data_IF_197525583887
#
_entry.id   IF_197525583887
#
_cell.length_a   1.000
_cell.length_b   1.000
_cell.length_c   1.000
_cell.angle_alpha   90.00
_cell.angle_beta   90.00
_cell.angle_gamma   90.00
#
_symmetry.space_group_name_H-M   'P 1'
#
loop_
_entity.id
_entity.type
_entity.pdbx_description
1 polymer ?
#
# COMPACT_ATOMS: atom_id res chain seq x y z
N UNK A 1 -42.07 -43.28 6.29
CA UNK A 1 -42.93 -44.23 5.68
C UNK A 1 -43.46 -43.62 4.63
N UNK A 2 -44.58 -42.65 4.67
CA UNK A 2 -45.78 -41.77 4.26
C UNK A 2 -44.93 -40.80 3.13
N UNK A 3 -43.99 -40.63 3.55
CA UNK A 3 -43.47 -39.42 2.89
C UNK A 3 -42.68 -39.94 1.27
N UNK A 4 -42.17 -41.04 1.76
CA UNK A 4 -41.52 -42.08 0.77
C UNK A 4 -42.55 -42.59 -0.55
N UNK A 5 -43.75 -42.64 -0.08
CA UNK A 5 -44.72 -43.74 -1.02
C UNK A 5 -45.05 -42.19 -1.67
N UNK A 6 -45.16 -41.17 -1.41
CA UNK A 6 -45.88 -39.82 -1.93
C UNK A 6 -44.83 -39.06 -2.86
N UNK A 7 -43.70 -39.50 -2.95
CA UNK A 7 -43.18 -39.08 -3.44
C UNK A 7 -42.36 -39.68 -4.84
N UNK A 8 -43.16 -41.53 -4.45
CA UNK A 8 -42.40 -42.50 -5.24
C UNK A 8 -42.74 -42.35 -7.06
N UNK A 9 -44.12 -41.16 -6.86
CA UNK A 9 -44.22 -41.09 -8.42
C UNK A 9 -44.16 -39.38 -8.78
N UNK A 10 -43.25 -39.11 -8.37
CA UNK A 10 -43.44 -37.35 -8.65
C UNK A 10 -41.68 -36.90 -9.22
N UNK A 11 -41.97 -35.69 -10.42
CA UNK A 11 -40.88 -34.92 -10.45
C UNK A 11 -39.87 -34.63 -9.33
N UNK A 12 -40.31 -34.11 -8.21
CA UNK A 12 -39.29 -34.17 -7.78
C UNK A 12 -38.44 -35.26 -6.74
N UNK A 13 -38.99 -36.15 -6.91
CA UNK A 13 -38.09 -37.73 -6.53
C UNK A 13 -37.33 -37.87 -8.15
N UNK A 14 -37.34 -37.48 -8.65
CA UNK A 14 -36.70 -37.50 -10.00
C UNK A 14 -35.35 -36.59 -9.34
N UNK A 15 -35.62 -35.38 -9.24
CA UNK A 15 -34.47 -34.31 -9.10
C UNK A 15 -33.35 -34.48 -7.96
N UNK A 16 -34.34 -35.31 -7.28
CA UNK A 16 -33.63 -35.34 -5.65
C UNK A 16 -32.71 -36.62 -6.00
N UNK A 17 -32.89 -37.47 -6.69
CA UNK A 17 -31.66 -38.34 -7.47
C UNK A 17 -30.83 -38.12 -8.33
N UNK A 18 -31.15 -37.31 -8.83
CA UNK A 18 -30.13 -36.47 -9.89
C UNK A 18 -29.34 -35.86 -9.14
N UNK A 19 -29.81 -34.82 -8.87
CA UNK A 19 -28.54 -34.19 -8.12
C UNK A 19 -27.73 -34.55 -6.89
N UNK A 20 -28.47 -35.80 -6.24
CA UNK A 20 -27.65 -36.66 -5.58
C UNK A 20 -26.15 -37.58 -6.34
N UNK A 21 -26.99 -38.08 -7.34
CA UNK A 21 -25.68 -38.56 -8.44
C UNK A 21 -24.82 -37.51 -8.96
N UNK A 22 -24.90 -36.39 -8.91
CA UNK A 22 -24.25 -35.15 -9.37
C UNK A 22 -23.23 -35.09 -7.64
N UNK A 23 -24.04 -34.52 -6.91
CA UNK A 23 -23.17 -34.15 -5.85
C UNK A 23 -22.08 -35.25 -5.36
N UNK A 24 -22.62 -36.47 -5.10
CA UNK A 24 -21.46 -37.99 -4.50
C UNK A 24 -20.48 -37.89 -6.03
N UNK A 25 -20.67 -37.56 -7.55
CA UNK A 25 -19.38 -37.32 -8.21
C UNK A 25 -18.51 -36.41 -7.90
N UNK A 26 -19.17 -34.98 -7.64
CA UNK A 26 -18.18 -33.93 -7.28
C UNK A 26 -17.48 -33.72 -6.01
N UNK A 27 -18.14 -34.27 -4.87
CA UNK A 27 -17.40 -34.62 -3.47
C UNK A 27 -16.72 -36.02 -3.43
N UNK A 28 -16.67 -36.92 -4.22
CA UNK A 28 -16.05 -37.89 -4.79
C UNK A 28 -14.57 -37.84 -5.15
N UNK A 29 -15.17 -36.79 -6.49
CA UNK A 29 -13.62 -36.88 -7.14
C UNK A 29 -13.47 -34.88 -7.08
N UNK A 30 -12.92 -34.14 -6.04
CA UNK A 30 -12.92 -33.03 -5.60
C UNK A 30 -11.81 -32.19 -6.56
N UNK A 31 -11.55 -31.51 -6.93
CA UNK A 31 -10.74 -30.86 -7.61
C UNK A 31 -10.05 -29.82 -6.69
N UNK A 32 -8.47 -30.86 -6.49
CA UNK A 32 -8.13 -29.75 -5.32
C UNK A 32 -6.69 -28.60 -5.68
N UNK A 33 -7.55 -27.40 -5.08
CA UNK A 33 -6.49 -26.32 -5.49
C UNK A 33 -5.75 -25.99 -3.79
N UNK A 34 -4.60 -25.37 -4.42
CA UNK A 34 -3.68 -24.54 -3.31
C UNK A 34 -4.64 -23.72 -2.71
N UNK A 35 -3.92 -23.20 -1.14
CA UNK A 35 -4.68 -21.93 -0.90
C UNK A 35 -4.28 -20.83 -1.64
N UNK A 36 -4.62 -19.81 -2.33
CA UNK A 36 -4.19 -18.67 -3.12
C UNK A 36 -3.05 -17.84 -2.24
N UNK A 37 -2.73 -17.48 -0.98
CA UNK A 37 -2.34 -16.90 0.00
C UNK A 37 -0.98 -17.45 -0.65
N UNK A 38 -0.51 -18.59 -0.57
CA UNK A 38 0.99 -19.13 -0.69
C UNK A 38 1.73 -18.80 -2.11
N UNK A 39 0.35 -18.57 -3.21
CA UNK A 39 1.55 -17.51 -4.18
C UNK A 39 1.20 -16.70 -4.15
N UNK A 40 0.89 -15.74 -3.70
CA UNK A 40 1.24 -14.03 -3.36
C UNK A 40 2.47 -13.81 -3.00
N UNK A 41 3.24 -14.39 -2.80
CA UNK A 41 4.58 -13.99 -2.76
C UNK A 41 5.13 -13.15 -3.69
N UNK A 42 5.73 -11.25 -3.52
CA UNK A 42 5.95 -10.19 -4.30
C UNK A 42 6.10 -11.13 -5.53
N UNK A 43 5.44 -10.58 -6.26
CA UNK A 43 5.91 -11.16 -8.23
C UNK A 43 7.01 -10.60 -8.47
N UNK A 44 7.91 -11.10 -8.96
CA UNK A 44 8.89 -10.66 -10.08
C UNK A 44 9.14 -9.34 -10.30
N UNK A 45 8.02 -9.26 -11.14
CA UNK A 45 7.53 -8.08 -11.70
C UNK A 45 7.48 -6.57 -10.59
N UNK A 46 7.16 -6.90 -9.88
CA UNK A 46 6.88 -5.73 -9.37
C UNK A 46 8.14 -5.47 -8.62
N UNK A 47 9.14 -6.56 -8.20
CA UNK A 47 10.45 -5.72 -7.79
C UNK A 47 10.89 -5.45 -8.82
N UNK A 48 11.00 -5.81 -9.84
CA UNK A 48 11.28 -4.97 -11.40
C UNK A 48 11.30 -3.58 -11.44
N UNK A 49 9.68 -3.06 -11.32
CA UNK A 49 9.50 -1.39 -11.31
C UNK A 49 9.84 -0.78 -10.11
N UNK A 50 9.96 -1.25 -8.62
CA UNK A 50 10.56 -0.59 -8.16
C UNK A 50 12.57 -0.47 -7.87
N UNK A 51 13.00 -1.58 -8.80
CA UNK A 51 14.27 -1.48 -9.11
C UNK A 51 14.73 0.03 -10.24
N UNK A 52 13.45 -0.12 -10.93
CA UNK A 52 13.77 0.88 -11.78
C UNK A 52 13.63 2.34 -11.48
N UNK A 53 12.42 2.35 -10.55
CA UNK A 53 12.07 3.70 -10.22
C UNK A 53 13.76 4.39 -9.15
N UNK A 54 14.33 3.24 -8.39
CA UNK A 54 15.32 3.82 -7.48
C UNK A 54 16.53 4.29 -8.49
N UNK A 55 16.76 3.74 -9.79
CA UNK A 55 18.18 3.80 -10.73
C UNK A 55 17.33 5.51 -10.83
N UNK A 56 16.04 5.78 -10.99
CA UNK A 56 16.04 6.94 -12.03
C UNK A 56 16.06 8.55 -10.35
N UNK A 57 16.13 7.66 -9.23
CA UNK A 57 16.48 8.47 -8.27
C UNK A 57 17.69 8.53 -8.08
N UNK A 58 18.48 7.85 -8.12
CA UNK A 58 20.04 7.85 -8.11
C UNK A 58 20.62 8.48 -9.49
N UNK A 59 20.51 8.17 -10.53
CA UNK A 59 20.81 8.96 -11.76
C UNK A 59 20.20 10.69 -11.62
N UNK A 60 19.27 10.55 -10.76
CA UNK A 60 19.04 12.28 -10.21
C UNK A 60 19.74 12.91 -8.94
N UNK A 61 19.97 12.16 -8.36
CA UNK A 61 20.52 12.65 -7.41
C UNK A 61 22.27 12.74 -7.22
N UNK A 62 22.95 12.12 -8.59
CA UNK A 62 24.13 12.11 -9.07
C UNK A 62 24.32 13.19 -9.85
N UNK A 63 23.36 13.83 -10.49
CA UNK A 63 22.94 15.01 -11.65
C UNK A 63 23.35 16.53 -10.66
N UNK A 64 22.34 15.90 -9.42
CA UNK A 64 22.12 17.51 -8.30
C UNK A 64 23.57 17.49 -7.35
N UNK A 65 23.63 16.42 -7.17
CA UNK A 65 25.69 16.23 -6.71
C UNK A 65 26.37 16.71 -7.57
N UNK A 66 26.34 16.95 -9.03
CA UNK A 66 27.10 17.24 -9.86
C UNK A 66 26.98 18.96 -10.00
N UNK A 67 25.74 18.89 -9.93
CA UNK A 67 25.61 20.71 -10.13
C UNK A 67 25.94 21.36 -8.78
N UNK A 68 26.05 21.10 -7.66
CA UNK A 68 26.64 21.63 -6.53
C UNK A 68 27.75 21.60 -6.44
N UNK A 69 28.73 20.29 -7.25
CA UNK A 69 29.91 20.39 -7.18
C UNK A 69 30.65 21.91 -8.65
N UNK A 70 29.74 22.43 -9.38
CA UNK A 70 30.18 22.57 -10.60
C UNK A 70 29.48 24.19 -10.24
N UNK A 71 29.29 24.76 -8.84
CA UNK A 71 28.80 25.57 -8.58
C UNK A 71 30.31 26.56 -8.11
N UNK A 72 31.07 27.29 -8.54
CA UNK A 72 32.07 27.81 -8.16
C UNK A 72 31.90 29.56 -7.31
N UNK A 73 31.07 29.63 -7.43
CA UNK A 73 29.98 31.00 -6.91
C UNK A 73 30.75 32.20 -7.69
N UNK A 74 31.00 32.25 -9.40
CA UNK A 74 31.23 33.30 -10.16
C UNK A 74 30.01 33.52 -9.95
N UNK A 75 29.39 35.13 -10.33
CA UNK A 75 28.47 35.51 -10.73
C UNK A 75 28.71 36.89 -11.46
N UNK A 76 28.42 37.08 -13.01
CA UNK A 76 27.98 38.13 -13.62
C UNK A 76 27.18 39.01 -13.12
N UNK A 77 27.02 40.22 -12.88
CA UNK A 77 26.09 41.01 -12.83
C UNK A 77 26.40 42.59 -13.98
N UNK A 78 25.13 42.90 -14.86
CA UNK A 78 25.38 43.48 -15.76
C UNK A 78 24.17 44.74 -14.91
N UNK A 79 24.40 46.28 -15.47
CA UNK A 79 23.52 46.66 -14.86
C UNK A 79 23.64 48.28 -15.79
N UNK A 80 22.03 48.62 -16.30
CA UNK A 80 22.26 50.15 -16.71
C UNK A 80 21.80 51.08 -16.41
N UNK A 81 22.07 52.00 -15.83
CA UNK A 81 21.46 52.81 -15.30
C UNK A 81 21.53 54.78 -16.57
N UNK A 82 20.34 55.22 -16.51
CA UNK A 82 19.78 56.37 -17.43
C UNK A 82 18.92 57.30 -16.36
N UNK A 83 20.04 59.02 -16.34
CA UNK A 83 19.54 60.17 -15.81
C UNK A 83 19.00 60.86 -16.20
N UNK A 84 17.66 60.88 -17.04
CA UNK A 84 17.03 61.40 -17.93
C UNK A 84 17.31 63.62 -17.39
N UNK A 85 17.63 63.62 -15.90
CA UNK A 85 17.59 64.94 -15.43
C UNK A 85 18.78 65.44 -15.52
N UNK A 86 20.12 64.52 -16.32
CA UNK A 86 20.93 65.46 -16.31
C UNK A 86 20.66 65.82 -17.42
N UNK A 87 19.32 65.86 -18.42
CA UNK A 87 19.50 66.90 -19.72
C UNK A 87 19.32 68.31 -19.43
N UNK A 88 18.47 68.43 -18.17
CA UNK A 88 17.92 70.09 -17.73
C UNK A 88 18.79 70.87 -17.11
N UNK A 89 20.37 70.51 -16.16
CA UNK A 89 20.55 71.02 -15.71
C UNK A 89 22.06 71.31 -16.12
N UNK A 90 21.96 72.08 -17.18
CA UNK A 90 22.96 72.79 -17.78
C UNK A 90 23.66 74.47 -17.40
N UNK A 91 23.22 75.41 -16.74
CA UNK A 91 23.16 76.42 -15.78
C UNK A 91 23.40 76.78 -14.72
N UNK A 92 24.43 75.77 -13.90
CA UNK A 92 25.32 76.28 -13.08
C UNK A 92 26.73 75.93 -12.86
N UNK A 93 27.16 76.50 -13.21
CA UNK A 93 29.08 76.25 -13.57
C UNK A 93 29.94 76.28 -12.00
N UNK A 94 29.55 76.49 -11.02
CA UNK A 94 30.27 76.28 -10.00
C UNK A 94 29.98 75.36 -8.65
N UNK A 95 30.04 74.28 -8.63
CA UNK A 95 30.16 73.22 -7.71
C UNK A 95 30.56 72.49 -7.94
N UNK A 96 31.26 71.76 -7.67
CA UNK A 96 31.88 70.16 -7.66
C UNK A 96 31.78 69.42 -9.42
N UNK A 97 32.53 69.64 -10.30
CA UNK A 97 32.79 68.26 -10.70
C UNK A 97 32.53 66.66 -10.39
N UNK A 98 31.78 66.82 -9.70
CA UNK A 98 30.64 65.65 -9.66
C UNK A 98 30.38 65.01 -11.10
N UNK A 99 31.07 64.26 -12.13
CA UNK A 99 30.45 63.44 -13.13
C UNK A 99 29.10 63.56 -13.74
N UNK A 100 28.47 64.35 -13.79
CA UNK A 100 26.80 63.80 -14.45
C UNK A 100 26.85 63.12 -15.17
N UNK A 101 26.73 61.78 -15.39
CA UNK A 101 26.50 60.73 -16.28
C UNK A 101 25.24 60.79 -16.91
N UNK A 102 24.96 60.87 -18.32
CA UNK A 102 23.90 60.58 -19.02
C UNK A 102 23.30 59.08 -18.68
N UNK A 103 24.11 58.36 -18.90
CA UNK A 103 23.80 57.03 -18.86
C UNK A 103 24.99 56.27 -18.42
N UNK A 104 24.52 55.57 -17.59
CA UNK A 104 26.20 54.02 -17.29
C UNK A 104 25.82 52.73 -17.64
N UNK A 105 26.65 52.14 -18.18
CA UNK A 105 26.65 50.47 -18.64
C UNK A 105 27.74 50.53 -17.19
N UNK A 106 27.62 49.43 -16.81
CA UNK A 106 28.30 48.45 -15.99
C UNK A 106 27.97 47.04 -15.84
N UNK A 107 29.44 46.15 -16.28
CA UNK A 107 29.36 45.03 -15.77
C UNK A 107 30.27 44.78 -14.69
N UNK A 108 30.17 43.90 -13.66
CA UNK A 108 31.20 43.47 -12.62
C UNK A 108 30.94 41.81 -12.80
N UNK A 109 32.48 40.99 -12.45
CA UNK A 109 32.45 39.76 -12.45
C UNK A 109 32.51 39.94 -10.73
N UNK A 110 31.39 39.07 -9.73
CA UNK A 110 31.89 38.92 -8.75
C UNK A 110 32.09 37.44 -8.47
N UNK A 111 32.75 37.00 -6.71
CA UNK A 111 32.96 35.91 -6.72
C UNK A 111 32.33 35.05 -5.51
N UNK A 112 31.14 35.21 -5.25
CA UNK A 112 30.70 34.25 -4.02
C UNK A 112 31.05 33.60 -2.87
N UNK A 113 32.47 33.66 -2.50
CA UNK A 113 33.35 32.48 -1.88
C UNK A 113 32.26 31.68 -0.91
N UNK A 114 31.76 31.76 -0.07
CA UNK A 114 30.55 31.33 0.99
C UNK A 114 29.79 30.49 0.10
N UNK A 115 28.93 31.36 -1.39
CA UNK A 115 27.90 30.43 -1.39
C UNK A 115 28.76 29.53 -2.48
N UNK A 116 29.71 28.73 -2.54
CA UNK A 116 30.49 28.48 -3.49
C UNK A 116 30.94 26.82 -3.00
N UNK A 117 30.97 25.90 -3.99
CA UNK A 117 31.11 24.55 -2.92
C UNK A 117 32.35 24.75 -2.35
N UNK A 118 33.02 25.80 -2.34
CA UNK A 118 34.61 25.99 -1.25
C UNK A 118 34.24 25.60 0.03
N UNK A 119 33.11 26.11 0.05
CA UNK A 119 32.38 26.52 1.60
C UNK A 119 31.07 25.63 1.81
N UNK A 120 31.04 24.95 3.01
CA UNK A 120 30.23 23.81 3.16
C UNK A 120 29.43 22.78 2.03
N UNK A 121 30.81 22.37 1.50
CA UNK A 121 30.14 21.82 -0.11
C UNK A 121 29.87 20.61 0.20
N UNK A 122 30.82 19.56 1.21
CA UNK A 122 30.05 18.18 1.45
C UNK A 122 28.26 18.43 2.15
N UNK A 123 28.59 19.24 3.28
CA UNK A 123 27.31 19.50 3.66
C UNK A 123 25.91 19.60 2.76
N UNK A 124 26.37 20.99 1.80
CA UNK A 124 25.47 20.75 0.57
C UNK A 124 25.42 19.69 -0.57
N UNK A 125 25.84 18.81 -0.60
CA UNK A 125 25.86 17.46 -1.74
C UNK A 125 25.03 16.49 -0.86
N UNK A 126 25.38 16.42 0.95
CA UNK A 126 24.60 15.54 1.80
C UNK A 126 22.59 16.08 1.69
N UNK A 127 22.95 16.96 1.45
CA UNK A 127 21.72 17.92 1.42
C UNK A 127 20.64 17.31 0.37
N UNK A 128 21.17 17.51 -0.50
CA UNK A 128 20.72 16.89 -2.26
C UNK A 128 20.67 15.07 -2.21
N UNK A 129 21.51 14.65 -1.59
CA UNK A 129 21.17 13.06 -1.36
C UNK A 129 20.56 12.54 -0.33
N UNK A 130 20.16 13.34 0.44
CA UNK A 130 19.22 13.14 1.84
C UNK A 130 17.94 13.05 1.42
N UNK A 131 17.43 14.94 0.65
CA UNK A 131 16.00 15.08 0.49
C UNK A 131 15.51 14.16 -0.76
N UNK A 132 16.58 13.73 -1.59
CA UNK A 132 16.31 12.57 -3.03
C UNK A 132 16.25 11.17 -2.38
N UNK A 133 16.59 10.93 -1.37
CA UNK A 133 16.92 9.84 -0.43
C UNK A 133 14.87 9.45 0.35
N UNK A 134 15.03 10.91 0.97
CA UNK A 134 13.53 10.88 1.27
C UNK A 134 12.38 10.63 0.34
N UNK A 135 12.69 11.21 -0.54
CA UNK A 135 11.60 11.22 -1.59
C UNK A 135 11.63 9.90 -2.92
N UNK A 136 13.05 8.68 -2.84
CA UNK A 136 12.85 7.52 -3.07
C UNK A 136 12.05 6.95 -2.00
N UNK A 137 12.35 6.64 -0.78
CA UNK A 137 11.11 6.00 0.29
C UNK A 137 10.12 6.44 0.30
N UNK A 138 9.81 7.84 0.03
CA UNK A 138 8.72 8.02 0.34
C UNK A 138 7.56 7.58 -1.28
N UNK A 139 7.87 7.48 -2.22
CA UNK A 139 7.72 7.00 -3.68
C UNK A 139 7.71 5.72 -3.07
N UNK A 140 8.74 4.83 -2.70
CA UNK A 140 8.58 3.28 -2.61
C UNK A 140 7.48 2.94 -1.56
N UNK A 141 7.13 4.02 -0.43
CA UNK A 141 6.12 3.84 0.35
C UNK A 141 4.95 3.34 -0.81
N UNK A 142 4.55 4.81 -1.43
CA UNK A 142 3.14 4.60 -1.96
C UNK A 142 3.17 2.85 -2.81
N UNK A 143 4.15 3.21 -3.83
CA UNK A 143 4.22 2.02 -4.53
C UNK A 143 3.94 0.62 -3.97
N UNK A 144 4.70 0.48 -2.99
CA UNK A 144 4.21 -1.25 -1.82
C UNK A 144 3.06 -0.87 -1.28
N UNK A 145 2.18 0.14 -0.91
CA UNK A 145 1.25 0.21 -0.79
C UNK A 145 -0.03 0.07 -1.87
N UNK A 146 0.26 0.31 -3.12
CA UNK A 146 -0.41 -0.14 -3.99
C UNK A 146 -0.32 -1.46 -4.63
N UNK A 147 0.73 -1.94 -4.60
CA UNK A 147 0.90 -3.50 -4.79
C UNK A 147 -0.21 -4.20 -3.82
N UNK A 148 0.19 -3.65 -2.60
CA UNK A 148 -0.82 -4.67 -1.51
C UNK A 148 -2.13 -4.58 -1.46
N UNK A 149 -2.60 -3.24 -1.89
CA UNK A 149 -4.21 -2.99 -2.37
C UNK A 149 -4.17 -3.80 -3.32
N UNK A 150 -3.53 -4.11 -4.48
CA UNK A 150 -4.11 -4.95 -5.68
C UNK A 150 -4.20 -6.31 -5.24
N UNK A 151 -2.75 -7.34 -4.56
CA UNK A 151 -2.68 -7.68 -3.64
C UNK A 151 -4.35 -8.67 -2.79
N UNK A 152 -4.58 -7.38 -2.34
CA UNK A 152 -5.66 -8.23 -1.40
C UNK A 152 -7.14 -8.02 -2.62
N UNK A 153 -7.63 -6.96 -3.53
CA UNK A 153 -8.26 -7.46 -4.58
C UNK A 153 -8.34 -8.45 -5.41
N UNK A 154 -6.92 -8.92 -5.79
CA UNK A 154 -6.80 -10.12 -6.45
C UNK A 154 -7.09 -11.30 -5.50
N UNK A 155 -6.76 -11.46 -4.62
CA UNK A 155 -6.76 -12.55 -3.55
C UNK A 155 -8.21 -12.83 -2.84
N UNK A 156 -9.32 -11.43 -2.65
CA UNK A 156 -10.87 -11.57 -2.80
C UNK A 156 -11.21 -12.11 -4.31
N UNK A 157 -10.80 -11.59 -5.32
CA UNK A 157 -11.51 -12.24 -6.57
C UNK A 157 -11.30 -13.74 -6.72
N UNK A 158 -10.57 -13.99 -6.46
CA UNK A 158 -9.93 -15.71 -5.95
C UNK A 158 -11.06 -16.33 -5.35
N UNK A 159 -10.82 -15.75 -3.91
CA UNK A 159 -11.68 -16.45 -3.15
C UNK A 159 -12.70 -16.43 -3.46
N UNK A 160 -13.82 -15.11 -3.67
CA UNK A 160 -14.73 -14.93 -3.77
C UNK A 160 -15.26 -15.84 -5.47
N UNK A 161 -14.69 -16.30 -6.36
CA UNK A 161 -14.47 -17.45 -7.33
C UNK A 161 -14.91 -18.81 -6.73
N UNK A 162 -14.11 -19.02 -5.57
CA UNK A 162 -14.29 -20.34 -5.16
C UNK A 162 -15.36 -20.70 -3.88
N UNK A 163 -15.76 -19.32 -3.11
CA UNK A 163 -16.74 -19.40 -2.36
C UNK A 163 -18.25 -19.22 -3.01
N UNK A 164 -18.45 -18.41 -4.48
CA UNK A 164 -19.45 -18.37 -5.54
C UNK A 164 -20.08 -19.89 -5.74
N UNK A 165 -18.92 -20.81 -6.08
CA UNK A 165 -18.86 -22.20 -6.98
C UNK A 165 -20.08 -22.95 -5.57
N UNK A 166 -19.21 -22.61 -4.37
CA UNK A 166 -20.03 -23.27 -3.18
C UNK A 166 -21.27 -23.18 -2.86
N UNK A 167 -21.78 -22.05 -2.94
CA UNK A 167 -23.07 -21.30 -2.91
C UNK A 167 -23.63 -21.50 -3.94
N UNK A 168 -23.68 -21.37 -5.19
CA UNK A 168 -24.25 -22.33 -6.28
C UNK A 168 -24.75 -23.34 -6.38
N UNK A 169 -23.83 -24.35 -5.66
CA UNK A 169 -23.88 -25.67 -5.35
C UNK A 169 -25.12 -25.90 -4.30
N UNK A 170 -24.66 -25.13 -3.01
CA UNK A 170 -25.69 -25.00 -2.03
C UNK A 170 -27.32 -24.24 -2.21
N UNK A 171 -27.38 -23.47 -3.56
CA UNK A 171 -28.66 -22.53 -4.03
C UNK A 171 -29.57 -23.80 -4.93
N UNK A 172 -28.42 -24.81 -5.50
CA UNK A 172 -29.00 -25.85 -6.21
C UNK A 172 -30.05 -26.94 -5.65
N UNK A 173 -29.17 -26.93 -3.95
CA UNK A 173 -29.94 -27.66 -3.51
C UNK A 173 -31.12 -27.45 -2.55
N UNK A 174 -30.88 -26.13 -2.43
CA UNK A 174 -32.26 -25.27 -1.32
C UNK A 174 -32.91 -25.19 -2.40
N UNK A 175 -32.96 -25.07 -3.85
CA UNK A 175 -33.75 -24.71 -4.89
C UNK A 175 -35.29 -26.50 -4.99
N UNK A 176 -34.40 -27.31 -5.01
CA UNK A 176 -35.18 -28.70 -4.92
C UNK A 176 -35.66 -29.04 -3.23
N UNK A 177 -34.85 -28.72 -2.30
CA UNK A 177 -35.69 -28.23 -1.11
C UNK A 177 -36.80 -27.50 -0.85
N UNK A 178 -36.67 -26.79 -1.43
CA UNK A 178 -38.19 -25.61 -1.83
C UNK A 178 -39.48 -26.09 -2.56
N UNK A 179 -38.54 -26.79 -3.55
CA UNK A 179 -39.84 -27.08 -4.46
C UNK A 179 -40.60 -28.82 -3.29
N UNK A 180 -39.74 -29.31 -2.72
CA UNK A 180 -40.48 -31.05 -2.02
C UNK A 180 -41.45 -30.29 -0.80
N UNK A 181 -40.39 -28.99 -0.05
CA UNK A 181 -41.34 -28.96 0.82
C UNK A 181 -42.58 -27.77 0.25
N UNK A 182 -42.50 -27.32 -0.67
CA UNK A 182 -43.91 -26.51 -1.32
C UNK A 182 -44.62 -27.70 -1.28
N UNK A 183 -44.22 -28.76 -2.30
CA UNK A 183 -45.23 -30.18 -2.55
C UNK A 183 -46.05 -30.52 -1.10
N UNK A 184 -44.79 -31.02 -0.47
CA UNK A 184 -45.47 -31.59 0.96
C UNK A 184 -46.78 -30.50 1.75
N UNK A 185 -46.42 -29.01 1.85
CA UNK A 185 -47.16 -28.34 2.77
C UNK A 185 -48.92 -28.27 1.89
N UNK A 186 -48.65 -28.49 0.32
CA UNK A 186 -49.57 -28.27 -0.27
C UNK A 186 -50.48 -29.71 -0.04
N UNK A 187 -50.11 -30.76 0.79
CA UNK A 187 -50.53 -31.92 1.40
C UNK A 187 -50.55 -31.67 2.91
N UNK A 188 -50.58 -30.72 3.59
CA UNK A 188 -50.63 -30.55 5.08
C UNK A 188 -50.05 -31.37 5.71
N UNK A 189 -48.79 -31.46 4.99
CA UNK A 189 -47.79 -32.88 5.95
C UNK A 189 -46.20 -31.93 6.76
N UNK A 190 -46.46 -30.94 6.65
CA UNK A 190 -45.56 -29.67 7.08
C UNK A 190 -45.92 -28.51 7.71
N UNK A 191 -45.17 -28.20 8.87
CA UNK A 191 -45.03 -26.59 9.49
C UNK A 191 -44.83 -25.54 8.17
N UNK A 192 -45.18 -24.63 8.05
CA UNK A 192 -45.00 -23.31 7.23
C UNK A 192 -43.41 -23.00 7.67
N UNK A 193 -43.24 -23.07 8.84
CA UNK A 193 -41.74 -22.71 9.58
C UNK A 193 -40.69 -23.22 9.20
N UNK A 194 -40.61 -24.40 8.60
CA UNK A 194 -39.70 -25.44 7.76
C UNK A 194 -39.45 -24.84 6.59
N UNK A 195 -40.84 -24.37 5.84
CA UNK A 195 -40.43 -24.04 4.27
C UNK A 195 -39.94 -22.56 4.24
N UNK A 196 -40.39 -22.00 5.22
CA UNK A 196 -39.67 -20.21 5.52
C UNK A 196 -38.20 -19.92 5.84
N UNK A 197 -37.80 -21.30 6.26
CA UNK A 197 -36.48 -21.49 6.96
C UNK A 197 -35.91 -21.86 5.49
N UNK A 198 -36.26 -22.33 4.70
CA UNK A 198 -35.44 -23.22 3.78
C UNK A 198 -35.73 -22.11 2.59
N UNK A 199 -36.48 -20.89 2.49
CA UNK A 199 -36.98 -19.63 1.53
C UNK A 199 -35.63 -18.45 1.75
N UNK A 200 -35.81 -18.85 3.56
CA UNK A 200 -34.79 -17.62 3.95
C UNK A 200 -33.55 -18.36 3.41
N UNK A 201 -32.87 -19.01 3.66
CA UNK A 201 -31.81 -19.48 3.59
C UNK A 201 -31.47 -19.55 1.60
N UNK A 202 -32.83 -19.94 1.21
CA UNK A 202 -31.92 -19.46 -0.44
C UNK A 202 -32.14 -18.11 -0.68
N UNK A 203 -32.82 -16.98 -0.14
CA UNK A 203 -32.67 -15.93 -0.80
C UNK A 203 -31.40 -14.90 0.13
N UNK A 204 -30.94 -15.40 0.95
CA UNK A 204 -29.38 -15.30 1.58
C UNK A 204 -28.66 -15.61 0.46
N UNK A 205 -28.50 -17.10 0.21
CA UNK A 205 -27.36 -17.51 -1.00
C UNK A 205 -27.90 -16.90 -2.30
N UNK A 206 -29.35 -16.62 -3.12
CA UNK A 206 -29.05 -15.74 -4.13
C UNK A 206 -28.38 -14.56 -3.48
N UNK A 207 -28.90 -13.81 -2.57
CA UNK A 207 -28.17 -12.39 -2.33
C UNK A 207 -26.66 -12.52 -2.63
N UNK A 208 -25.70 -13.54 -1.66
CA UNK A 208 -24.50 -13.90 -1.65
C UNK A 208 -23.78 -14.23 -3.37
N UNK A 209 -24.44 -14.51 -3.69
CA UNK A 209 -23.97 -14.73 -5.37
C UNK A 209 -24.15 -13.72 -6.08
N UNK A 210 -25.38 -12.84 -5.91
CA UNK A 210 -24.97 -11.59 -6.26
C UNK A 210 -24.10 -10.59 -6.18
N UNK A 211 -23.49 -10.59 -5.30
CA UNK A 211 -22.38 -9.49 -4.70
C UNK A 211 -21.10 -10.33 -4.95
N UNK A 212 -20.92 -11.50 -4.97
CA UNK A 212 -19.68 -12.42 -5.27
C UNK A 212 -19.25 -12.41 -6.94
N UNK A 213 -20.20 -12.65 -7.30
CA UNK A 213 -20.08 -13.07 -8.92
C UNK A 213 -21.41 -12.31 -9.64
N UNK A 214 -20.59 -11.59 -10.77
CA UNK A 214 -21.01 -11.18 -12.09
C UNK A 214 -22.02 -12.09 -12.84
N UNK A 215 -21.21 -12.95 -12.80
CA UNK A 215 -21.40 -14.25 -13.65
C UNK A 215 -22.25 -15.15 -12.45
N UNK A 216 -23.69 -15.52 -13.69
CA UNK A 216 -24.69 -16.84 -13.45
C UNK A 216 -24.39 -18.46 -13.00
N UNK A 217 -23.71 -18.56 -14.50
CA UNK A 217 -23.43 -19.69 -14.82
C UNK A 217 -22.59 -20.62 -13.80
N UNK A 218 -22.08 -20.37 -12.70
CA UNK A 218 -20.91 -20.90 -11.83
C UNK A 218 -22.25 -22.55 -11.63
N UNK A 219 -23.10 -22.65 -11.87
CA UNK A 219 -23.71 -23.97 -11.04
C UNK A 219 -23.28 -25.25 -11.65
N UNK A 220 -23.05 -25.09 -12.78
CA UNK A 220 -21.78 -26.17 -13.95
C UNK A 220 -20.75 -26.27 -13.65
N UNK A 221 -19.88 -25.37 -12.48
CA UNK A 221 -18.78 -25.71 -12.72
C UNK A 221 -18.28 -26.62 -11.12
N UNK A 222 -16.85 -27.55 -11.39
CA UNK A 222 -16.87 -28.27 -10.16
C UNK A 222 -16.43 -27.49 -9.02
N UNK A 223 -16.78 -28.51 -7.94
CA UNK A 223 -16.19 -28.15 -6.46
C UNK A 223 -14.89 -28.07 -6.04
N UNK A 224 -14.82 -26.61 -6.05
CA UNK A 224 -13.17 -26.87 -5.81
C UNK A 224 -12.84 -27.14 -3.93
N UNK A 225 -11.97 -27.86 -4.20
CA UNK A 225 -11.75 -28.33 -2.72
C UNK A 225 -10.35 -27.75 -2.05
N UNK A 226 -10.01 -26.93 -1.27
CA UNK A 226 -8.81 -26.17 -0.68
C UNK A 226 -8.38 -27.32 0.56
N UNK A 227 -6.98 -27.23 1.25
CA UNK A 227 -6.45 -28.08 1.91
C UNK A 227 -6.51 -27.10 2.79
N UNK A 228 -6.75 -27.41 3.90
CA UNK A 228 -7.58 -26.51 5.76
C UNK A 228 -5.11 -26.65 5.57
N UNK A 229 -5.44 -25.37 6.12
CA UNK A 229 -3.39 -24.28 6.46
C UNK A 229 -3.62 -24.00 7.34
N UNK A 230 -2.34 -23.82 8.00
CA UNK A 230 -2.10 -23.07 9.12
C UNK A 230 -1.08 -22.02 8.95
N UNK A 231 -1.35 -20.64 9.61
CA UNK A 231 -0.22 -20.08 8.87
C UNK A 231 0.70 -19.81 10.61
N UNK A 232 1.70 -19.94 10.45
CA UNK A 232 3.56 -19.61 11.12
C UNK A 232 3.20 -17.83 11.23
N UNK A 233 3.86 -17.64 12.15
CA UNK A 233 4.54 -15.99 12.05
C UNK A 233 5.76 -15.74 13.05
N UNK A 234 6.72 -15.31 12.16
CA UNK A 234 8.09 -15.16 13.30
C UNK A 234 7.97 -13.87 13.48
N UNK A 235 7.30 -13.56 14.92
CA UNK A 235 7.46 -12.60 15.84
C UNK A 235 8.30 -12.13 15.87
N UNK A 236 9.30 -12.66 16.08
CA UNK A 236 11.25 -11.77 16.24
C UNK A 236 11.68 -11.35 15.45
N UNK A 237 11.19 -11.91 14.07
CA UNK A 237 11.69 -11.41 12.96
C UNK A 237 10.83 -10.33 12.08
N UNK A 238 9.71 -10.34 12.64
CA UNK A 238 8.82 -9.40 12.52
C UNK A 238 8.91 -8.39 13.12
N UNK A 239 9.34 -8.21 14.33
CA UNK A 239 9.75 -6.93 15.20
C UNK A 239 10.95 -5.79 14.73
N UNK A 240 11.62 -6.66 14.56
CA UNK A 240 12.88 -6.32 14.23
C UNK A 240 13.07 -6.00 12.89
N UNK A 241 12.29 -6.27 12.31
CA UNK A 241 11.74 -5.36 11.00
C UNK A 241 11.20 -4.07 11.04
N UNK A 242 10.16 -4.47 11.91
CA UNK A 242 9.24 -3.10 12.02
C UNK A 242 10.30 -2.06 12.68
N UNK A 243 10.69 -2.31 13.55
CA UNK A 243 12.07 -1.19 14.19
C UNK A 243 13.37 -0.75 13.31
N UNK A 244 13.88 -1.84 12.74
CA UNK A 244 15.18 -1.01 11.91
C UNK A 244 15.14 -1.55 10.08
N UNK A 245 14.39 -2.07 9.58
CA UNK A 245 14.03 -2.04 8.31
C UNK A 245 12.41 -1.86 7.62
N UNK A 246 11.64 -1.67 7.74
CA UNK A 246 10.34 -0.62 7.81
C UNK A 246 10.94 0.32 7.52
N UNK A 247 10.11 0.75 5.96
CA UNK A 247 10.39 2.02 5.17
C UNK A 247 10.37 2.98 6.24
N UNK A 248 9.22 3.44 7.15
CA UNK A 248 8.99 4.33 7.69
C UNK A 248 9.98 4.74 8.64
N UNK A 249 10.91 3.60 9.08
CA UNK A 249 11.92 3.81 10.29
C UNK A 249 12.78 4.70 9.57
N UNK A 250 13.00 3.99 8.38
CA UNK A 250 14.10 4.77 7.25
C UNK A 250 13.89 5.84 7.08
N UNK A 251 12.24 6.28 6.87
CA UNK A 251 12.00 7.46 6.40
C UNK A 251 12.43 8.81 7.45
N UNK A 252 12.14 8.38 8.89
CA UNK A 252 12.34 9.02 10.27
C UNK A 252 13.46 8.78 10.60
N UNK A 253 14.79 8.22 10.32
CA UNK A 253 16.19 8.48 10.01
C UNK A 253 16.51 9.34 9.26
N UNK A 254 15.89 8.83 7.94
CA UNK A 254 16.92 10.03 6.82
C UNK A 254 16.18 11.56 7.52
N UNK A 255 14.92 11.71 7.83
CA UNK A 255 14.34 13.12 8.33
C UNK A 255 15.44 13.81 9.62
N UNK A 256 15.56 12.83 10.36
CA UNK A 256 16.83 12.93 11.61
C UNK A 256 17.94 13.50 11.21
N UNK A 257 18.58 12.82 9.69
CA UNK A 257 19.55 13.04 9.38
C UNK A 257 19.48 14.92 8.55
N UNK A 258 18.26 15.11 8.09
CA UNK A 258 18.66 16.32 7.36
C UNK A 258 18.39 17.16 8.16
N UNK A 259 17.83 16.80 9.91
CA UNK A 259 17.50 18.24 10.45
C UNK A 259 19.16 18.20 11.48
N UNK A 260 19.95 17.43 11.02
CA UNK A 260 21.66 17.87 11.49
C UNK A 260 22.12 17.96 10.60
N UNK A 261 22.09 17.71 9.39
CA UNK A 261 22.93 18.67 8.53
C UNK A 261 22.76 19.49 8.12
N UNK A 262 21.06 20.09 8.03
CA UNK A 262 20.20 21.78 8.00
C UNK A 262 21.13 22.43 9.46
N UNK A 263 21.23 22.03 10.38
CA UNK A 263 21.92 22.28 11.90
C UNK A 263 22.86 22.82 11.57
N UNK A 264 23.75 21.94 10.77
CA UNK A 264 25.71 22.74 10.43
C UNK A 264 25.86 23.49 9.58
N UNK A 265 24.25 23.82 8.71
CA UNK A 265 24.59 24.52 7.43
C UNK A 265 23.95 25.68 7.88
N UNK A 266 23.48 25.89 9.02
CA UNK A 266 23.33 26.95 9.36
C UNK A 266 24.05 27.38 10.85
N UNK A 267 24.91 28.12 10.26
CA UNK A 267 25.94 29.13 11.10
C UNK A 267 25.81 30.65 10.86
N UNK A 268 26.30 31.45 11.30
CA UNK A 268 26.65 32.66 11.43
C UNK A 268 27.68 32.93 10.18
N UNK A 269 28.32 32.09 9.41
CA UNK A 269 29.12 32.47 8.23
C UNK A 269 28.56 32.17 6.59
N UNK A 270 27.25 31.33 7.08
CA UNK A 270 26.42 30.81 6.03
C UNK A 270 25.44 32.16 5.76
N UNK A 271 25.49 33.05 6.47
CA UNK A 271 24.63 34.32 6.46
C UNK A 271 25.58 35.50 6.13
N UNK A 272 26.89 35.46 5.69
CA UNK A 272 27.37 36.39 5.52
C UNK A 272 27.70 36.15 4.00
N UNK A 273 27.88 36.83 3.39
CA UNK A 273 28.62 37.70 1.87
C UNK A 273 30.02 37.73 1.61
N UNK A 274 31.05 37.22 1.27
CA UNK A 274 32.14 37.64 0.83
C UNK A 274 32.45 37.51 -0.65
N UNK A 275 32.33 38.95 -1.34
CA UNK A 275 32.45 38.68 -2.61
C UNK A 275 33.36 39.60 -3.15
N UNK A 276 35.04 39.06 -2.89
CA UNK A 276 35.76 39.87 -4.78
C UNK A 276 35.01 40.25 -5.34
N UNK A 277 35.28 41.18 -6.02
CA UNK A 277 34.49 41.06 -7.36
C UNK A 277 35.64 42.67 -8.49
N UNK A 278 35.57 41.97 -9.42
CA UNK A 278 36.22 43.46 -10.43
C UNK A 278 34.93 43.93 -11.31
N UNK A 279 34.93 44.86 -11.44
CA UNK A 279 33.92 45.80 -12.07
C UNK A 279 34.54 46.55 -13.19
N UNK A 280 33.58 46.77 -14.30
CA UNK A 280 33.83 47.66 -15.55
C UNK A 280 32.73 48.73 -15.44
N UNK A 281 33.29 50.08 -15.91
CA UNK A 281 32.34 51.00 -15.80
C UNK A 281 32.46 51.97 -16.48
N UNK A 282 31.30 51.65 -17.42
CA UNK A 282 31.23 52.85 -18.76
C UNK A 282 30.42 53.92 -18.67
N UNK A 283 31.00 55.29 -18.25
CA UNK A 283 29.97 56.33 -18.47
C UNK A 283 29.60 57.34 -19.69
N UNK A 284 28.63 57.76 -20.08
CA UNK A 284 28.37 58.44 -21.19
C UNK A 284 28.01 60.19 -20.31
N UNK A 285 28.90 60.67 -20.36
CA UNK A 285 28.58 61.79 -19.75
C UNK A 285 28.51 62.77 -20.86
N UNK A 286 27.58 64.48 -19.68
CA UNK A 286 26.90 65.44 -20.36
C UNK A 286 27.37 66.00 -21.38
N UNK A 287 28.62 66.08 -21.41
CA UNK A 287 29.91 66.53 -22.56
C UNK A 287 29.79 65.90 -24.03
N UNK A 288 29.23 64.61 -23.64
CA UNK A 288 28.96 63.27 -24.75
C UNK A 288 30.19 62.35 -24.89
N UNK A 289 31.08 62.83 -23.88
CA UNK A 289 32.58 61.86 -23.94
C UNK A 289 32.33 60.95 -23.04
N UNK A 290 32.84 59.54 -23.20
CA UNK A 290 33.15 58.20 -22.66
C UNK A 290 34.01 58.60 -21.88
N UNK A 291 33.78 57.57 -20.40
CA UNK A 291 34.84 57.48 -19.31
C UNK A 291 34.28 56.03 -19.51
N UNK A 292 35.73 55.65 -19.09
CA UNK A 292 35.75 53.70 -18.90
C UNK A 292 36.74 53.87 -16.91
N UNK A 293 36.06 53.50 -16.07
CA UNK A 293 36.62 53.25 -14.73
C UNK A 293 36.44 51.34 -14.59
N UNK A 294 37.79 50.87 -14.34
CA UNK A 294 37.97 49.58 -13.84
C UNK A 294 38.09 49.60 -12.34
N UNK A 295 37.05 48.75 -11.31
CA UNK A 295 37.76 48.88 -9.86
C UNK A 295 37.52 47.04 -9.29
N UNK A 296 38.53 47.03 -8.69
CA UNK A 296 38.63 45.74 -8.12
C UNK A 296 38.70 45.90 -6.64
N UNK A 297 37.68 45.04 -6.09
CA UNK A 297 37.56 45.17 -4.33
C UNK A 297 37.17 43.96 -3.70
N UNK A 298 36.19 43.95 -2.68
CA UNK A 298 36.04 43.19 -1.67
C UNK A 298 34.88 43.50 -1.23
N UNK A 299 33.37 43.15 -1.22
CA UNK A 299 32.46 43.52 -0.44
C UNK A 299 32.08 42.48 0.69
N UNK A 300 31.88 42.83 1.32
CA UNK A 300 31.00 42.00 2.67
C UNK A 300 29.76 42.78 2.70
N UNK A 301 29.06 41.86 3.42
CA UNK A 301 27.56 41.58 3.47
C UNK A 301 27.38 40.94 4.85
N UNK A 302 27.28 41.62 5.81
CA UNK A 302 27.33 41.07 7.09
C UNK A 302 26.08 41.57 7.68
N UNK A 303 24.75 39.94 7.78
CA UNK A 303 23.46 40.86 8.70
C UNK A 303 23.83 41.31 9.96
N UNK A 304 23.21 42.57 10.05
CA UNK A 304 23.20 42.95 11.96
C UNK A 304 22.17 41.76 12.71
N UNK A 305 21.55 41.20 12.12
CA UNK A 305 20.68 40.44 12.79
C UNK A 305 21.03 38.98 12.63
N UNK A 306 21.57 38.40 14.22
CA UNK A 306 21.67 37.00 13.43
C UNK A 306 20.36 35.98 14.32
N UNK A 307 20.01 35.35 12.85
CA UNK A 307 19.32 34.17 13.14
C UNK A 307 19.28 32.79 13.48
N UNK A 308 20.61 32.53 13.37
CA UNK A 308 21.29 31.75 13.18
C UNK A 308 20.99 30.60 14.44
N UNK A 309 21.38 31.16 16.07
CA UNK A 309 21.88 30.33 17.06
C UNK A 309 19.79 30.19 17.22
N UNK A 310 19.17 30.75 16.76
CA UNK A 310 17.58 30.69 16.99
C UNK A 310 16.94 29.11 15.93
N UNK A 311 17.31 29.54 14.65
CA UNK A 311 17.41 28.63 13.89
C UNK A 311 17.98 27.12 14.10
N UNK A 312 19.47 27.09 14.64
CA UNK A 312 19.87 25.94 15.17
C UNK A 312 18.91 25.43 16.39
N UNK A 313 18.76 25.69 17.49
CA UNK A 313 17.78 25.42 18.09
C UNK A 313 16.38 24.80 18.12
N UNK A 314 16.10 25.31 16.97
CA UNK A 314 14.84 25.22 16.62
C UNK A 314 14.82 23.35 15.91
N UNK A 315 16.10 23.52 14.95
CA UNK A 315 16.21 22.30 14.21
C UNK A 315 16.31 21.64 15.06
N UNK A 316 17.69 21.39 16.30
CA UNK A 316 17.40 20.58 17.38
C UNK A 316 15.97 20.26 17.80
N UNK A 317 15.03 21.22 18.52
CA UNK A 317 14.29 20.64 18.77
C UNK A 317 12.84 20.33 17.77
N UNK A 318 13.09 20.50 16.29
CA UNK A 318 12.35 19.24 15.44
C UNK A 318 13.06 18.19 15.25
N UNK A 319 14.33 18.14 15.83
CA UNK A 319 14.71 16.69 15.64
C UNK A 319 14.53 15.77 17.14
N UNK A 320 14.28 16.44 18.19
CA UNK A 320 13.53 15.97 19.20
C UNK A 320 11.81 15.22 19.10
N UNK A 321 11.00 16.38 18.21
CA UNK A 321 10.02 15.90 17.72
C UNK A 321 9.78 15.04 17.07
N UNK A 322 10.62 14.64 16.30
CA UNK A 322 11.57 13.37 14.83
C UNK A 322 11.44 12.21 15.44
N UNK A 323 11.85 12.23 16.88
CA UNK A 323 12.84 11.05 17.45
C UNK A 323 11.36 10.74 18.72
N UNK A 324 10.82 11.50 18.90
CA UNK A 324 9.51 11.19 19.95
C UNK A 324 8.39 11.16 18.90
N UNK A 325 8.26 11.14 17.88
CA UNK A 325 6.86 11.10 16.53
C UNK A 325 7.56 9.34 16.73
N UNK A 326 8.77 9.42 16.10
CA UNK A 326 9.03 8.12 15.60
C UNK A 326 8.66 6.77 16.73
N UNK A 327 9.42 7.26 18.12
CA UNK A 327 9.07 6.23 18.95
C UNK A 327 7.45 6.33 19.27
N UNK A 328 6.16 6.66 19.13
CA UNK A 328 5.28 6.89 18.64
C UNK A 328 4.57 5.83 17.90
N UNK A 329 4.71 6.62 16.67
CA UNK A 329 4.85 5.78 15.41
C UNK A 329 4.62 3.95 15.28
N UNK A 330 6.24 3.73 15.89
CA UNK A 330 6.57 2.50 15.80
C UNK A 330 5.74 1.62 17.02
N UNK A 331 5.42 2.72 18.27
CA UNK A 331 4.66 1.69 19.74
C UNK A 331 2.98 1.38 18.48
N UNK A 332 2.53 2.22 17.95
CA UNK A 332 0.94 2.46 17.06
C UNK A 332 0.79 1.08 16.05
N UNK A 333 2.17 0.80 15.41
CA UNK A 333 2.58 0.47 14.13
C UNK A 333 2.08 -1.48 15.32
N UNK A 334 3.43 -1.13 16.58
CA UNK A 334 3.23 -2.82 16.72
C UNK A 334 2.15 -3.01 17.45
N UNK A 335 1.10 -2.03 17.91
CA UNK A 335 -0.05 -2.48 18.48
C UNK A 335 -1.19 -2.69 17.89
N UNK A 336 -1.10 -2.34 16.58
CA UNK A 336 -2.25 -2.44 15.37
C UNK A 336 -1.42 -4.24 14.91
N UNK A 337 -0.19 -4.58 14.71
CA UNK A 337 0.12 -6.05 14.12
C UNK A 337 -0.03 -6.99 15.33
N UNK A 338 -0.27 -6.20 16.47
CA UNK A 338 0.02 -7.64 17.64
C UNK A 338 -2.04 -7.63 17.55
N UNK A 339 -2.59 -7.20 17.01
CA UNK A 339 -4.07 -7.26 17.03
C UNK A 339 -4.10 -8.24 15.55
N UNK A 340 -3.60 -7.79 14.70
CA UNK A 340 -3.58 -8.71 13.51
C UNK A 340 -3.24 -10.16 13.66
N UNK A 341 -1.98 -10.21 14.06
CA UNK A 341 -1.30 -11.54 14.87
C UNK A 341 -2.18 -12.52 15.76
N UNK A 342 -2.94 -11.55 16.37
CA UNK A 342 -4.50 -12.54 17.51
C UNK A 342 -5.20 -12.66 16.80
N UNK A 343 -5.69 -11.69 15.47
CA UNK A 343 -6.68 -12.18 14.60
C UNK A 343 -6.49 -13.62 13.63
N UNK A 344 -5.04 -13.37 12.96
CA UNK A 344 -4.62 -15.06 12.09
C UNK A 344 -4.68 -16.16 13.41
N UNK A 345 -4.07 -16.24 14.75
CA UNK A 345 -4.15 -16.97 16.09
C UNK A 345 -5.50 -17.64 15.48
N UNK A 346 -6.36 -16.68 15.84
CA UNK A 346 -8.40 -17.22 16.41
C UNK A 346 -8.63 -17.84 14.56
N UNK A 347 -8.40 -16.76 13.41
CA UNK A 347 -8.63 -17.72 12.51
C UNK A 347 -8.12 -19.02 11.68
N UNK A 348 -6.58 -19.20 12.28
CA UNK A 348 -6.35 -20.59 12.32
C UNK A 348 -7.15 -21.44 12.95
N UNK A 349 -7.50 -21.04 14.43
CA UNK A 349 -8.08 -21.65 15.01
C UNK A 349 -9.76 -22.74 13.93
N UNK A 350 -10.20 -21.54 14.17
CA UNK A 350 -11.62 -21.62 13.40
C UNK A 350 -11.58 -22.10 12.28
N UNK A 351 -10.76 -22.29 11.18
CA UNK A 351 -9.85 -22.63 9.90
C UNK A 351 -9.85 -24.63 10.25
N UNK A 352 -9.26 -24.73 11.31
CA UNK A 352 -9.19 -25.44 11.77
C UNK A 352 -10.68 -26.57 12.28
N UNK A 353 -11.05 -25.70 12.83
CA UNK A 353 -12.42 -26.51 13.35
C UNK A 353 -13.32 -26.44 12.11
N UNK A 354 -13.43 -25.76 11.40
CA UNK A 354 -14.52 -26.21 9.98
C UNK A 354 -14.22 -27.11 9.10
N UNK A 355 -12.42 -26.90 8.78
CA UNK A 355 -11.58 -28.28 8.56
C UNK A 355 -11.77 -29.92 8.97
N UNK A 356 -12.15 -29.70 10.55
CA UNK A 356 -12.94 -30.76 11.31
C UNK A 356 -13.94 -31.32 11.12
N UNK A 357 -14.96 -30.56 10.63
CA UNK A 357 -16.50 -30.37 10.74
C UNK A 357 -16.48 -31.17 9.19
N UNK A 358 -16.03 -30.69 8.43
CA UNK A 358 -15.96 -30.98 6.76
C UNK A 358 -15.86 -32.29 6.63
N UNK A 359 -14.66 -32.76 7.70
CA UNK A 359 -14.27 -34.25 7.54
C UNK A 359 -15.03 -34.73 7.95
N UNK A 360 -15.86 -34.37 9.39
CA UNK A 360 -16.51 -35.55 9.86
C UNK A 360 -17.83 -35.65 9.23
N UNK A 361 -18.57 -34.43 8.83
CA UNK A 361 -19.40 -35.04 7.78
C UNK A 361 -19.44 -35.14 6.77
N UNK A 362 -18.51 -35.78 5.68
CA UNK A 362 -17.99 -35.94 4.72
C UNK A 362 -18.10 -37.52 5.13
N UNK A 363 -17.29 -38.29 6.09
CA UNK A 363 -17.36 -39.10 6.53
C UNK A 363 -19.05 -39.54 7.02
N UNK A 364 -19.53 -38.80 7.88
CA UNK A 364 -20.75 -39.70 8.32
C UNK A 364 -21.75 -39.80 7.12
N UNK A 365 -21.95 -38.70 5.82
CA UNK A 365 -22.17 -38.85 4.57
C UNK A 365 -21.68 -40.08 3.84
N UNK A 366 -20.55 -40.40 3.83
CA UNK A 366 -20.01 -41.71 3.22
C UNK A 366 -20.45 -43.22 4.38
N UNK A 367 -20.56 -43.21 5.34
CA UNK A 367 -21.03 -44.26 5.92
C UNK A 367 -22.52 -44.10 5.91
N UNK A 368 -23.48 -43.43 5.72
CA UNK A 368 -24.80 -43.29 5.14
C UNK A 368 -25.13 -43.61 3.82
N UNK A 369 -24.07 -43.64 3.12
CA UNK A 369 -24.66 -43.64 1.81
C UNK A 369 -25.16 -45.09 0.98
N UNK A 370 -25.19 -46.38 1.74
CA UNK A 370 -24.74 -47.34 1.37
C UNK A 370 -26.32 -47.34 1.97
N UNK A 371 -26.67 -47.04 3.38
CA UNK A 371 -28.05 -46.95 4.00
C UNK A 371 -29.07 -46.29 3.11
N UNK A 372 -28.86 -45.10 2.15
CA UNK A 372 -29.09 -44.01 1.26
C UNK A 372 -29.81 -45.16 0.05
N UNK A 373 -28.13 -45.53 -0.66
CA UNK A 373 -28.29 -46.51 -1.95
C UNK A 373 -29.09 -47.62 -1.88
N UNK A 374 -29.44 -48.64 -0.53
CA UNK A 374 -30.52 -50.17 -0.22
C UNK A 374 -31.84 -49.61 0.55
N UNK A 375 -32.18 -48.18 0.13
CA UNK A 375 -33.65 -47.51 0.85
C UNK A 375 -33.97 -48.48 2.20
N UNK A 376 -33.18 -48.38 3.01
CA UNK A 376 -33.36 -49.08 4.80
C UNK A 376 -34.54 -48.06 5.12
N UNK A 377 -34.52 -48.89 6.64
CA UNK A 377 -35.88 -48.21 7.31
C UNK A 377 -35.01 -46.92 7.85
N UNK A 378 -35.75 -46.04 7.63
CA UNK A 378 -34.89 -44.11 8.29
C UNK A 378 -34.93 -43.50 6.88
N UNK A 379 -35.16 -44.11 5.17
CA UNK A 379 -34.04 -43.16 4.53
C UNK A 379 -35.31 -41.60 4.58
N UNK A 380 -34.59 -40.60 4.30
CA UNK A 380 -35.33 -39.12 4.07
C UNK A 380 -34.46 -38.60 2.78
N UNK A 381 -34.61 -38.80 1.87
CA UNK A 381 -34.21 -37.26 1.01
C UNK A 381 -33.97 -36.17 1.18
N UNK A 382 -35.05 -35.38 1.98
CA UNK A 382 -34.42 -34.20 2.93
C UNK A 382 -33.37 -33.56 3.89
N UNK A 383 -33.35 -35.02 4.24
CA UNK A 383 -32.39 -35.17 5.32
C UNK A 383 -30.74 -35.31 4.57
N UNK A 384 -31.02 -36.08 3.60
CA UNK A 384 -29.83 -36.74 2.84
C UNK A 384 -29.56 -34.89 2.52
N UNK A 385 -30.28 -34.33 1.51
CA UNK A 385 -30.27 -32.83 0.93
C UNK A 385 -29.80 -31.97 2.07
N UNK A 386 -30.02 -32.39 3.20
CA UNK A 386 -29.55 -30.86 4.26
C UNK A 386 -28.26 -31.15 4.83
N UNK A 387 -27.59 -32.71 4.74
CA UNK A 387 -26.33 -33.06 5.09
C UNK A 387 -25.42 -32.64 4.29
N UNK A 388 -25.82 -32.75 3.06
CA UNK A 388 -24.89 -32.10 1.65
C UNK A 388 -25.17 -30.73 1.59
N UNK A 389 -26.11 -29.97 1.76
CA UNK A 389 -25.69 -28.37 2.31
C UNK A 389 -25.40 -28.08 3.69
N UNK A 390 -25.59 -28.59 4.31
CA UNK A 390 -24.33 -28.66 5.18
C UNK A 390 -23.05 -28.67 5.16
N UNK A 391 -22.60 -29.67 4.36
CA UNK A 391 -21.48 -29.41 4.24
C UNK A 391 -20.63 -27.98 3.04
N UNK A 392 -21.20 -28.41 2.30
CA UNK A 392 -21.40 -26.88 1.37
C UNK A 392 -21.18 -25.73 2.60
N UNK A 393 -22.27 -25.54 3.12
CA UNK A 393 -21.89 -24.56 4.06
C UNK A 393 -21.08 -24.40 5.18
N UNK A 394 -20.38 -25.63 5.37
CA UNK A 394 -19.27 -25.17 6.32
C UNK A 394 -17.93 -25.52 5.32
N UNK A 395 -17.60 -25.97 4.12
CA UNK A 395 -17.08 -25.38 3.08
C UNK A 395 -16.55 -23.71 2.87
N UNK A 396 -17.71 -23.19 2.55
CA UNK A 396 -18.36 -21.62 2.48
C UNK A 396 -17.93 -21.03 3.83
N UNK A 397 -17.84 -21.64 4.62
CA UNK A 397 -17.34 -20.18 5.92
C UNK A 397 -15.56 -20.50 5.85
N UNK A 398 -15.20 -22.15 5.59
CA UNK A 398 -13.86 -22.46 5.88
C UNK A 398 -13.09 -21.32 4.94
N UNK A 399 -13.48 -21.46 3.75
CA UNK A 399 -13.10 -20.38 2.36
C UNK A 399 -13.33 -18.93 3.11
N UNK A 400 -14.48 -18.38 3.45
CA UNK A 400 -14.53 -16.89 4.32
C UNK A 400 -13.37 -17.04 5.05
N UNK A 401 -13.35 -17.83 5.99
CA UNK A 401 -12.08 -17.63 6.93
C UNK A 401 -10.60 -17.97 6.59
N UNK A 402 -10.37 -18.37 5.44
CA UNK A 402 -8.64 -18.12 4.98
C UNK A 402 -8.76 -17.23 4.05
N UNK A 403 -9.78 -16.60 3.45
CA UNK A 403 -9.94 -15.11 2.89
C UNK A 403 -9.49 -14.13 3.53
N UNK A 404 -10.21 -13.73 5.01
CA UNK A 404 -10.14 -13.00 6.45
C UNK A 404 -8.73 -13.12 6.67
N UNK A 405 -8.03 -14.43 6.82
CA UNK A 405 -6.35 -14.87 7.20
C UNK A 405 -5.59 -14.31 5.74
N UNK A 406 -6.14 -14.25 5.32
CA UNK A 406 -5.00 -13.58 4.44
C UNK A 406 -4.71 -12.41 3.80
N UNK A 407 -6.13 -11.53 4.23
CA UNK A 407 -6.31 -10.29 3.91
C UNK A 407 -5.90 -10.02 5.43
N UNK A 408 -5.43 -10.34 6.36
CA UNK A 408 -5.00 -9.92 7.77
C UNK A 408 -3.75 -10.16 7.46
N UNK A 409 -3.15 -11.20 6.57
CA UNK A 409 -1.45 -11.64 6.38
C UNK A 409 -1.02 -10.19 5.84
N UNK A 410 -1.73 -9.45 4.33
CA UNK A 410 -1.40 -8.60 3.58
C UNK A 410 -1.13 -7.49 3.95
N UNK A 411 -2.78 -6.94 5.63
CA UNK A 411 -2.63 -5.62 5.74
C UNK A 411 -1.62 -5.59 7.00
N UNK A 412 -0.75 -6.64 7.43
CA UNK A 412 0.47 -6.79 8.35
C UNK A 412 1.26 -6.27 7.45
N UNK A 413 2.07 -6.90 6.17
CA UNK A 413 2.48 -6.43 4.90
C UNK A 413 2.73 -5.61 4.64
N UNK A 414 1.27 -4.84 4.72
CA UNK A 414 0.97 -3.39 4.25
C UNK A 414 1.97 -2.58 5.27
N UNK A 415 1.14 -2.75 6.23
CA UNK A 415 1.23 -1.82 7.70
C UNK A 415 3.11 -1.82 7.96
N UNK A 416 3.64 -2.88 7.56
CA UNK A 416 5.31 -2.98 8.26
C UNK A 416 6.18 -2.66 6.49
N UNK A 417 5.18 -2.63 5.31
CA UNK A 417 6.08 -2.12 4.43
C UNK A 417 6.95 -3.18 4.44
N UNK A 418 6.80 -4.39 4.23
CA UNK A 418 7.61 -5.74 3.61
C UNK A 418 7.43 -5.62 2.39
N UNK A 419 8.81 -5.59 1.67
CA UNK A 419 8.86 -5.79 0.49
C UNK A 419 9.73 -6.58 -0.54
N UNK A 420 10.84 -7.60 0.30
CA UNK A 420 11.27 -8.62 -0.09
C UNK A 420 10.56 -10.24 0.79
N UNK A 421 10.95 -11.27 -0.14
CA UNK A 421 10.07 -12.20 0.79
C UNK A 421 11.09 -12.74 1.98
N UNK A 422 11.13 -12.08 3.04
CA UNK A 422 11.36 -12.43 4.57
C UNK A 422 10.25 -13.51 4.71
N UNK A 423 10.82 -14.97 4.95
CA UNK A 423 10.10 -15.99 5.42
C UNK A 423 9.26 -15.88 6.69
N UNK A 424 9.20 -14.45 7.04
CA UNK A 424 8.05 -14.14 8.06
C UNK A 424 6.78 -14.77 7.88
N UNK A 425 5.74 -15.37 7.49
CA UNK A 425 5.23 -16.18 6.93
C UNK A 425 5.33 -17.41 6.85
N UNK A 426 4.82 -18.67 7.10
CA UNK A 426 4.87 -19.63 6.96
C UNK A 426 3.53 -20.11 6.77
N UNK A 427 3.78 -20.90 5.80
CA UNK A 427 2.20 -21.56 5.79
C UNK A 427 2.87 -23.28 5.79
N UNK A 428 1.50 -23.65 6.85
CA UNK A 428 1.91 -25.65 7.10
C UNK A 428 0.06 -25.87 7.05
N UNK A 429 0.35 -27.18 5.98
CA UNK A 429 -1.19 -28.20 5.86
C UNK A 429 -1.36 -28.86 6.90
N UNK A 430 -2.60 -28.73 7.25
CA UNK A 430 -3.27 -29.13 8.46
C UNK A 430 -3.26 -30.28 8.64
#
# INVERSE_FOLDING_TARGET
MLVYENLKNNNVLRHFKQRFAQLDTLLNNPIWVKSPVIELGLNKQHSADIRKTDSLYWAKTAHEQLAVNRHNGLEVTGQVYARPDAYFDSENDDAEKASKYKAKIQAELGWNIINSKFYQGKEKRNKVALANELSRLQGKKRQTADIYEKAADDLTEQYNFYIGTVIAHRLDNLDIMNEAYQFMLEKDRISNDKMLKVMNEKLAAEYDISILCSDRDISNKPIYRMKPSKVLVDTAALWRHIDEESIDARIMMVKEQIADNDSKLTNYLGTTRITPFARWSSYWQSNNKISNNGDVGVRFTIPIYNESPRKRKALETEKEIIKSSRNTDVKEIKQSVNILLKRIENLNQAIATEAYHIDQTSKYIDMRRFAYQNQKQGYNYLMRMDEYTGLLESMERMYKLMLNRGLAIINIEKAVSIYDNNNIFKEIEL
#
